data_IF_962149668560
#
_entry.id   IF_962149668560
#
_cell.length_a   1.000
_cell.length_b   1.000
_cell.length_c   1.000
_cell.angle_alpha   90.00
_cell.angle_beta   90.00
_cell.angle_gamma   90.00
#
_symmetry.space_group_name_H-M   'P 1'
#
loop_
_entity.id
_entity.type
_entity.pdbx_description
1 polymer ?
#
# COMPACT_ATOMS: atom_id res chain seq x y z
N UNK A 1 -0.35 3.27 -26.87
CA UNK A 1 -0.64 4.49 -26.07
C UNK A 1 -0.66 3.77 -24.55
N UNK A 2 -0.03 3.91 -23.73
CA UNK A 2 0.28 3.25 -22.24
C UNK A 2 -1.19 4.46 -21.60
N UNK A 3 -2.13 4.15 -21.44
CA UNK A 3 -2.98 5.36 -20.38
C UNK A 3 -2.40 5.09 -19.31
N UNK A 4 -1.58 6.02 -18.71
CA UNK A 4 -1.01 6.33 -17.62
C UNK A 4 -2.14 6.49 -16.86
N UNK A 5 -2.05 5.82 -15.32
CA UNK A 5 -3.39 5.85 -14.45
C UNK A 5 -2.98 7.05 -14.18
N UNK A 6 -4.22 7.91 -14.10
CA UNK A 6 -4.29 9.40 -13.44
C UNK A 6 -3.85 9.75 -11.89
N UNK A 7 -3.24 10.43 -11.65
CA UNK A 7 -2.46 10.76 -10.11
C UNK A 7 -3.73 10.36 -9.03
N UNK A 8 -5.21 10.74 -9.09
CA UNK A 8 -5.33 10.29 -8.29
C UNK A 8 -6.38 8.79 -7.96
N UNK A 9 -6.35 8.36 -9.49
CA UNK A 9 -6.36 6.71 -9.31
C UNK A 9 -5.26 5.82 -8.88
N UNK A 10 -3.90 6.53 -8.86
CA UNK A 10 -2.88 5.89 -8.48
C UNK A 10 -3.25 5.88 -6.84
N UNK A 11 -3.58 7.05 -6.43
CA UNK A 11 -3.66 7.62 -4.70
C UNK A 11 -4.81 6.35 -4.28
N UNK A 12 -5.63 6.31 -4.91
CA UNK A 12 -6.99 5.76 -4.27
C UNK A 12 -6.33 4.49 -4.60
N UNK A 13 -5.47 3.44 -5.68
CA UNK A 13 -5.57 2.03 -5.57
C UNK A 13 -4.33 1.83 -4.38
N UNK A 14 -3.07 2.66 -4.50
CA UNK A 14 -2.44 2.70 -3.19
C UNK A 14 -2.96 2.38 -1.76
N UNK A 15 -3.57 3.85 -1.49
CA UNK A 15 -4.31 3.38 -0.29
C UNK A 15 -5.32 2.00 -0.46
N UNK A 16 -6.60 1.89 -1.06
CA UNK A 16 -7.03 0.49 -0.97
C UNK A 16 -5.99 -0.47 -0.49
N UNK A 17 -4.94 -0.44 -1.15
CA UNK A 17 -4.29 -1.80 -0.96
C UNK A 17 -3.54 -1.62 0.38
N UNK A 18 -3.04 -0.18 0.65
CA UNK A 18 -2.55 -0.19 2.11
C UNK A 18 -3.48 -0.80 3.63
N UNK A 19 -4.90 -0.01 3.29
CA UNK A 19 -6.19 -0.68 4.01
C UNK A 19 -6.67 -1.91 4.14
N UNK A 20 -6.52 -2.78 3.08
CA UNK A 20 -6.59 -3.92 3.04
C UNK A 20 -5.74 -4.91 3.89
N UNK A 21 -4.41 -3.85 4.44
CA UNK A 21 -3.56 -5.12 5.65
C UNK A 21 -3.34 -4.01 7.08
N UNK A 22 -3.48 -4.72 7.83
CA UNK A 22 -3.18 -4.42 9.34
C UNK A 22 -1.48 -3.35 9.24
N UNK A 23 -1.42 -2.57 8.60
CA UNK A 23 0.16 -2.21 8.54
C UNK A 23 -0.54 -0.45 9.24
N UNK A 24 0.53 0.25 10.43
CA UNK A 24 -0.12 1.16 10.70
C UNK A 24 0.41 2.41 10.12
N UNK A 25 0.18 3.39 9.80
CA UNK A 25 0.74 4.89 8.94
C UNK A 25 2.40 4.69 9.23
N UNK A 26 2.84 4.53 10.45
CA UNK A 26 4.11 4.66 11.06
C UNK A 26 5.14 3.56 10.39
N UNK A 27 4.64 2.61 10.11
CA UNK A 27 5.35 1.74 9.70
C UNK A 27 5.69 1.27 8.15
N UNK A 28 4.10 2.14 7.71
CA UNK A 28 4.20 2.57 6.26
C UNK A 28 5.49 3.47 5.89
N UNK A 29 5.44 4.18 6.72
CA UNK A 29 6.35 5.59 6.95
C UNK A 29 7.49 5.42 6.77
N UNK A 30 8.08 4.56 7.83
CA UNK A 30 9.36 3.63 7.79
C UNK A 30 9.80 3.00 6.54
N UNK A 31 9.01 2.15 6.11
CA UNK A 31 9.47 1.34 5.20
C UNK A 31 9.61 2.19 3.99
N UNK A 32 8.78 2.91 4.04
CA UNK A 32 8.76 4.16 2.55
C UNK A 32 10.00 4.93 2.57
N UNK A 33 10.42 5.60 3.78
CA UNK A 33 11.68 6.31 4.26
C UNK A 33 13.15 5.83 3.45
N UNK A 34 13.54 3.92 4.28
CA UNK A 34 13.79 3.33 4.02
C UNK A 34 14.44 3.41 2.49
N UNK A 35 13.27 3.01 1.49
CA UNK A 35 13.75 2.80 0.48
C UNK A 35 14.13 4.49 -0.78
N UNK A 36 14.19 5.71 0.27
CA UNK A 36 14.47 6.75 -0.23
C UNK A 36 13.24 8.16 -0.45
N UNK A 37 12.67 8.09 0.07
CA UNK A 37 11.13 8.69 0.15
C UNK A 37 11.73 9.57 1.17
N UNK A 38 11.02 11.27 0.52
CA UNK A 38 11.22 12.22 1.17
C UNK A 38 10.34 12.70 2.12
N UNK A 39 8.85 12.59 1.82
CA UNK A 39 8.02 13.33 2.62
C UNK A 39 7.59 12.77 4.50
N UNK A 40 7.10 13.77 4.78
CA UNK A 40 7.14 13.06 6.48
C UNK A 40 6.13 12.46 6.81
N UNK A 41 5.37 11.91 7.96
CA UNK A 41 4.75 10.47 8.18
C UNK A 41 3.49 11.35 8.19
N UNK A 42 3.20 12.82 8.17
CA UNK A 42 1.99 13.83 8.23
C UNK A 42 1.14 14.03 7.01
N UNK A 43 3.06 14.22 6.24
CA UNK A 43 2.17 14.09 4.33
C UNK A 43 1.74 13.06 3.71
N UNK A 44 2.48 11.53 4.32
CA UNK A 44 2.13 10.65 4.13
C UNK A 44 0.46 10.36 4.79
N UNK A 45 0.42 10.49 6.08
CA UNK A 45 -0.99 10.40 6.43
C UNK A 45 -1.92 11.50 5.88
N UNK A 46 -1.89 12.89 5.10
CA UNK A 46 -2.51 13.25 4.45
C UNK A 46 -2.47 12.51 3.02
N UNK A 47 -2.24 12.03 2.63
CA UNK A 47 -2.20 11.59 1.02
C UNK A 47 -2.82 9.87 1.88
N UNK A 48 -2.48 9.24 2.43
CA UNK A 48 -3.40 8.31 2.84
C UNK A 48 -5.02 8.52 2.94
N UNK A 49 -5.67 9.74 3.47
CA UNK A 49 -6.65 10.53 3.57
C UNK A 49 -7.25 11.33 2.61
N UNK A 50 -6.13 10.86 1.50
CA UNK A 50 -6.94 11.82 0.17
C UNK A 50 -6.94 13.17 0.09
N UNK A 51 -6.20 14.00 1.41
CA UNK A 51 -6.41 15.56 1.51
C UNK A 51 -5.12 15.92 0.81
N UNK A 52 -4.24 15.22 0.30
CA UNK A 52 -2.42 15.75 -0.29
C UNK A 52 -2.48 15.01 -1.65
N UNK A 53 -1.88 15.57 -2.37
CA UNK A 53 -1.60 14.53 -3.37
C UNK A 53 0.03 14.86 -3.51
N UNK A 54 0.94 13.68 -3.05
CA UNK A 54 2.39 13.82 -3.07
C UNK A 54 2.97 13.70 -4.77
N UNK A 55 3.83 14.48 -4.84
CA UNK A 55 4.72 14.43 -6.20
C UNK A 55 4.89 12.82 -7.13
N UNK A 56 4.91 13.06 -8.23
CA UNK A 56 4.94 11.44 -8.77
C UNK A 56 6.31 10.56 -7.94
N UNK A 57 7.36 11.13 -7.91
CA UNK A 57 8.10 9.92 -7.60
C UNK A 57 7.73 9.42 -6.02
N UNK A 58 7.15 10.39 -5.09
CA UNK A 58 7.48 9.93 -3.74
C UNK A 58 5.57 8.90 -3.58
N UNK A 59 4.81 9.26 -4.43
CA UNK A 59 3.68 8.29 -4.86
C UNK A 59 3.86 7.35 -5.43
N UNK A 60 5.34 6.80 -6.30
CA UNK A 60 5.51 5.49 -6.80
C UNK A 60 6.36 5.07 -5.79
N UNK A 61 7.09 5.78 -4.79
CA UNK A 61 7.64 4.77 -3.71
C UNK A 61 6.99 4.74 -2.29
N UNK A 62 6.11 5.41 -2.28
CA UNK A 62 4.70 5.19 -1.37
C UNK A 62 4.34 3.55 -2.14
N UNK A 63 3.73 3.32 -3.21
CA UNK A 63 3.01 2.40 -3.85
C UNK A 63 4.28 1.35 -3.82
N UNK A 64 5.65 1.33 -4.07
CA UNK A 64 6.68 0.22 -4.00
C UNK A 64 6.21 -0.30 -2.43
N UNK A 65 6.82 0.76 -1.38
CA UNK A 65 6.63 0.17 -0.08
C UNK A 65 5.60 -0.43 0.66
N UNK A 66 4.00 0.26 -0.13
CA UNK A 66 2.94 -1.12 0.07
C UNK A 66 3.10 -2.40 -0.32
N UNK A 67 3.44 -2.24 -1.59
CA UNK A 67 3.86 -3.42 -2.45
C UNK A 67 4.74 -4.69 -2.20
N UNK A 68 5.64 -4.09 -1.63
CA UNK A 68 6.81 -4.97 -0.54
C UNK A 68 6.16 -5.47 -0.04
N UNK A 69 5.85 -4.41 1.24
CA UNK A 69 4.78 -5.17 2.39
C UNK A 69 3.96 -6.28 1.83
N UNK A 70 3.18 -6.01 0.91
CA UNK A 70 2.32 -7.10 0.61
C UNK A 70 2.56 -8.70 0.06
N UNK A 71 3.82 -8.46 -0.52
CA UNK A 71 4.95 -9.48 -1.14
C UNK A 71 5.36 -10.43 0.19
N UNK A 72 6.00 -9.74 1.46
CA UNK A 72 6.02 -10.69 2.35
C UNK A 72 4.76 -11.14 2.95
N UNK A 73 3.97 -10.61 3.05
CA UNK A 73 3.20 -11.35 3.42
C UNK A 73 2.66 -12.84 2.77
N UNK A 74 2.30 -13.89 3.66
CA UNK A 74 1.97 -15.39 3.56
C UNK A 74 0.66 -14.94 2.87
N UNK A 75 -0.17 -16.19 1.44
CA UNK A 75 -1.13 -16.15 0.83
C UNK A 75 -2.32 -16.10 2.29
N UNK A 76 -3.48 -15.40 2.20
CA UNK A 76 -4.09 -15.52 2.98
C UNK A 76 -5.23 -16.89 3.25
N UNK A 77 -5.10 -17.28 4.82
CA UNK A 77 -5.19 -19.11 4.76
C UNK A 77 -6.51 -19.17 4.26
N UNK A 78 -6.73 -20.31 3.20
CA UNK A 78 -8.19 -20.29 2.67
C UNK A 78 -8.99 -21.61 3.89
N UNK A 79 -10.28 -20.58 3.49
CA UNK A 79 -11.61 -21.24 4.56
C UNK A 79 -11.31 -22.65 4.59
N UNK A 80 -12.08 -23.35 5.20
CA UNK A 80 -11.89 -25.08 5.13
C UNK A 80 -13.20 -25.16 4.26
N UNK A 81 -13.69 -26.23 3.23
CA UNK A 81 -14.70 -26.95 3.21
C UNK A 81 -15.06 -27.78 4.66
N UNK A 82 -16.47 -27.79 4.88
CA UNK A 82 -16.89 -28.84 5.66
C UNK A 82 -16.60 -30.35 5.82
N UNK A 83 -16.02 -30.61 4.54
CA UNK A 83 -16.05 -31.82 4.20
C UNK A 83 -14.04 -32.56 4.26
N UNK A 84 -13.05 -31.50 4.66
CA UNK A 84 -11.89 -31.87 4.69
C UNK A 84 -11.59 -32.54 6.17
N UNK A 85 -12.40 -33.88 6.49
CA UNK A 85 -12.30 -34.70 7.39
C UNK A 85 -12.16 -36.05 6.70
N UNK A 86 -11.82 -36.31 5.69
CA UNK A 86 -10.84 -37.66 5.25
C UNK A 86 -9.89 -37.70 4.24
N UNK A 87 -9.07 -38.46 4.89
CA UNK A 87 -8.15 -39.28 4.56
C UNK A 87 -7.13 -39.23 4.97
#
# INVERSE_FOLDING_TARGET
MATGMGEQEQQRRTCAAFRSRSLSTYDLWLRYFSLGGNAGEEEIDAYLYSSLLLPPFERDMLALAVNEYISDLPPAPRAPYSGTERS
#
